data_IF_965669369579
#
_entry.id   IF_965669369579
#
_cell.length_a   1.000
_cell.length_b   1.000
_cell.length_c   1.000
_cell.angle_alpha   90.00
_cell.angle_beta   90.00
_cell.angle_gamma   90.00
#
_symmetry.space_group_name_H-M   'P 1'
#
loop_
_entity.id
_entity.type
_entity.pdbx_description
1 polymer ?
#
# COMPACT_ATOMS: atom_id res chain seq x y z
N UNK A 1 -1.41 11.28 -22.15
CA UNK A 1 -1.24 9.41 -22.93
C UNK A 1 -2.80 8.94 -22.42
N UNK A 2 -3.85 8.28 -23.01
CA UNK A 2 -4.14 7.37 -22.81
C UNK A 2 -3.78 6.28 -22.53
N UNK A 3 -3.41 5.07 -21.53
CA UNK A 3 -2.78 3.83 -21.29
C UNK A 3 -3.38 2.81 -22.35
N UNK A 4 -4.75 2.83 -22.54
CA UNK A 4 -4.77 2.12 -23.60
C UNK A 4 -4.52 2.45 -25.27
N UNK A 5 -3.66 3.02 -25.74
CA UNK A 5 -3.37 3.80 -26.73
C UNK A 5 -1.56 3.00 -26.75
N UNK A 6 -1.22 3.10 -25.78
CA UNK A 6 0.01 2.29 -25.51
C UNK A 6 0.79 1.36 -26.26
N UNK A 7 1.57 1.72 -26.69
CA UNK A 7 2.45 0.18 -27.24
C UNK A 7 2.13 -1.08 -26.16
N UNK A 8 3.20 -1.00 -25.01
CA UNK A 8 2.30 -2.02 -24.28
C UNK A 8 0.76 -2.75 -24.06
N UNK A 9 -0.10 -1.84 -24.10
CA UNK A 9 -1.09 -2.31 -24.10
C UNK A 9 -1.81 -3.05 -25.34
N UNK A 10 -1.62 -2.58 -26.33
CA UNK A 10 -1.87 -3.42 -27.65
C UNK A 10 -0.95 -4.65 -27.99
N UNK A 11 0.29 -4.51 -27.31
CA UNK A 11 1.06 -5.97 -27.38
C UNK A 11 0.27 -6.76 -26.19
N UNK A 12 -0.12 -6.32 -24.92
CA UNK A 12 -0.71 -7.48 -23.99
C UNK A 12 -2.50 -7.34 -24.85
N UNK A 13 -3.17 -7.02 -25.62
CA UNK A 13 -4.67 -7.40 -26.23
C UNK A 13 -3.90 -8.68 -27.03
N UNK A 14 -2.95 -8.30 -27.93
CA UNK A 14 -2.48 -9.28 -28.72
C UNK A 14 -2.13 -10.32 -28.53
N UNK A 15 -1.18 -10.89 -27.03
CA UNK A 15 -0.86 -11.80 -26.22
C UNK A 15 -1.86 -12.20 -25.70
N UNK A 16 -3.45 -11.84 -25.46
CA UNK A 16 -4.63 -12.44 -24.51
C UNK A 16 -4.74 -12.84 -25.51
N UNK A 17 -5.09 -12.65 -27.03
CA UNK A 17 -5.43 -13.48 -27.84
C UNK A 17 -5.17 -14.94 -28.29
N UNK A 18 -3.90 -14.95 -27.89
CA UNK A 18 -2.85 -16.39 -27.88
C UNK A 18 -2.88 -16.88 -26.21
N UNK A 19 -3.07 -16.05 -25.97
CA UNK A 19 -3.19 -17.03 -24.39
C UNK A 19 -5.09 -17.18 -23.59
N UNK A 20 -5.63 -16.77 -24.06
CA UNK A 20 -6.70 -16.79 -23.25
C UNK A 20 -7.75 -18.14 -23.12
N UNK A 21 -7.14 -19.09 -24.12
CA UNK A 21 -7.54 -20.43 -23.96
C UNK A 21 -6.71 -21.21 -22.69
N UNK A 22 -5.91 -20.75 -22.32
CA UNK A 22 -4.58 -21.62 -22.11
C UNK A 22 -5.10 -21.65 -20.71
N UNK A 23 -5.21 -23.12 -20.10
CA UNK A 23 -5.49 -22.89 -18.60
C UNK A 23 -4.17 -23.13 -17.57
N UNK A 24 -4.41 -22.50 -16.68
CA UNK A 24 -3.83 -22.93 -15.25
C UNK A 24 -2.82 -23.97 -15.32
N UNK A 25 -3.55 -25.27 -15.24
CA UNK A 25 -3.18 -26.22 -15.28
C UNK A 25 -2.38 -26.67 -16.27
N UNK A 26 -2.28 -26.47 -17.37
CA UNK A 26 -1.53 -26.42 -18.90
C UNK A 26 -0.21 -25.69 -18.59
N UNK A 27 0.09 -23.85 -17.67
CA UNK A 27 1.19 -23.39 -17.22
C UNK A 27 2.00 -23.76 -16.40
N UNK A 28 1.02 -24.90 -15.19
CA UNK A 28 2.08 -25.65 -14.34
C UNK A 28 2.69 -26.91 -14.85
N UNK A 29 2.19 -27.65 -16.01
CA UNK A 29 2.68 -28.54 -16.77
C UNK A 29 3.93 -28.43 -18.01
N UNK A 30 3.81 -27.31 -18.32
CA UNK A 30 4.90 -26.53 -19.17
C UNK A 30 5.89 -25.82 -18.26
N UNK A 31 5.79 -25.73 -17.12
CA UNK A 31 6.57 -25.12 -15.94
C UNK A 31 7.03 -25.54 -14.94
N UNK A 32 7.85 -26.75 -14.40
CA UNK A 32 7.83 -27.65 -13.30
C UNK A 32 8.15 -26.82 -11.89
N UNK A 33 8.77 -25.84 -12.36
CA UNK A 33 9.52 -24.01 -11.27
C UNK A 33 8.71 -23.06 -11.47
N UNK A 34 7.64 -23.62 -12.06
CA UNK A 34 6.53 -22.03 -12.14
C UNK A 34 6.15 -21.53 -10.76
N UNK A 35 6.16 -21.95 -9.40
CA UNK A 35 5.87 -21.48 -8.11
C UNK A 35 6.88 -20.52 -7.95
N UNK A 36 8.46 -21.36 -7.93
CA UNK A 36 9.16 -20.05 -8.09
C UNK A 36 9.59 -19.22 -9.04
N UNK A 37 9.47 -19.25 -10.16
CA UNK A 37 9.24 -18.19 -11.36
C UNK A 37 8.01 -17.37 -11.09
N UNK A 38 7.06 -17.75 -9.88
CA UNK A 38 5.82 -16.94 -10.21
C UNK A 38 5.44 -16.52 -8.47
N UNK A 39 6.65 -16.06 -7.74
CA UNK A 39 6.11 -15.60 -6.60
C UNK A 39 7.42 -14.87 -6.48
N UNK A 40 6.73 -14.06 -5.10
CA UNK A 40 8.15 -13.71 -4.57
C UNK A 40 7.89 -13.66 -2.79
N UNK A 41 9.16 -13.34 -2.05
CA UNK A 41 9.48 -13.16 -1.04
C UNK A 41 9.78 -11.70 -0.08
N UNK A 42 9.59 -11.48 0.67
CA UNK A 42 9.76 -10.04 1.37
C UNK A 42 9.06 -10.01 2.87
N UNK A 43 10.56 -9.52 3.59
CA UNK A 43 9.98 -9.76 5.47
C UNK A 43 9.29 -10.28 5.61
N UNK A 44 9.19 -11.46 5.42
CA UNK A 44 8.33 -12.74 6.12
C UNK A 44 7.38 -12.85 5.24
N UNK A 45 6.62 -12.02 4.45
CA UNK A 45 5.71 -12.52 3.37
C UNK A 45 5.86 -13.36 1.84
N UNK A 46 5.42 -14.30 1.75
CA UNK A 46 5.10 -15.33 0.62
C UNK A 46 4.29 -14.69 -0.13
N UNK A 47 4.16 -14.32 -1.28
CA UNK A 47 3.57 -13.94 -2.15
C UNK A 47 2.88 -14.93 -3.46
N UNK A 48 2.56 -15.61 -3.26
CA UNK A 48 2.68 -16.64 -4.40
C UNK A 48 0.95 -16.17 -5.71
N UNK A 49 1.82 -16.06 -6.94
CA UNK A 49 0.68 -15.27 -7.75
C UNK A 49 1.21 -16.32 -8.94
N UNK A 50 1.37 -17.57 -9.07
CA UNK A 50 1.36 -18.58 -9.87
C UNK A 50 0.38 -19.22 -10.80
N UNK A 51 -1.28 -19.18 -9.52
CA UNK A 51 -1.92 -19.42 -10.12
C UNK A 51 -3.17 -18.20 -10.70
N UNK A 52 -1.83 -17.56 -11.60
CA UNK A 52 -2.72 -16.84 -12.63
C UNK A 52 -2.61 -17.06 -13.97
N UNK A 53 -3.38 -17.11 -15.22
CA UNK A 53 -3.18 -17.48 -16.60
C UNK A 53 -2.02 -16.54 -16.92
N UNK A 54 -0.84 -16.45 -16.67
CA UNK A 54 0.54 -15.66 -17.02
C UNK A 54 1.69 -16.85 -17.30
N UNK A 55 1.95 -16.05 -18.14
CA UNK A 55 3.07 -17.01 -18.90
C UNK A 55 4.30 -15.88 -18.41
N UNK A 56 5.68 -16.14 -19.20
CA UNK A 56 7.17 -15.17 -18.95
C UNK A 56 6.61 -13.87 -20.12
N UNK A 57 6.17 -14.20 -21.10
CA UNK A 57 5.53 -12.90 -21.53
C UNK A 57 4.38 -12.42 -21.12
N UNK A 58 3.44 -12.41 -20.41
CA UNK A 58 2.85 -11.84 -20.06
C UNK A 58 3.25 -11.14 -18.77
N UNK A 59 4.21 -11.55 -17.76
CA UNK A 59 4.84 -11.26 -16.91
C UNK A 59 5.32 -9.81 -17.68
N UNK A 60 6.26 -9.59 -18.34
CA UNK A 60 7.27 -8.69 -19.36
C UNK A 60 6.26 -7.39 -19.61
N UNK A 61 5.13 -8.27 -20.07
CA UNK A 61 4.74 -6.72 -20.73
C UNK A 61 3.68 -6.20 -20.04
N UNK A 62 2.84 -6.75 -18.53
CA UNK A 62 2.71 -5.99 -17.64
C UNK A 62 3.57 -5.69 -16.72
N UNK A 63 4.72 -5.83 -16.37
CA UNK A 63 5.83 -4.67 -16.18
C UNK A 63 5.97 -3.89 -17.21
N UNK A 64 6.04 -3.81 -18.80
CA UNK A 64 6.40 -2.75 -19.76
C UNK A 64 5.07 -1.70 -19.33
N UNK A 65 4.24 -2.35 -19.38
CA UNK A 65 2.93 -1.34 -19.33
C UNK A 65 3.04 -0.30 -17.58
N UNK A 66 3.80 -0.81 -16.91
CA UNK A 66 3.81 -0.34 -15.57
C UNK A 66 4.86 0.97 -15.59
N UNK A 67 5.42 0.64 -17.13
CA UNK A 67 7.00 1.23 -16.92
C UNK A 67 6.36 2.80 -17.97
N UNK A 68 5.34 2.20 -19.41
CA UNK A 68 5.25 3.04 -20.27
C UNK A 68 4.04 4.02 -19.19
N UNK A 69 3.41 3.62 -18.51
CA UNK A 69 2.65 4.26 -17.48
C UNK A 69 2.80 5.14 -16.61
N UNK A 70 4.36 5.24 -16.14
CA UNK A 70 4.55 6.16 -15.30
C UNK A 70 4.74 5.56 -14.07
N UNK A 71 4.54 4.65 -13.71
CA UNK A 71 4.19 4.27 -12.03
C UNK A 71 5.54 4.49 -11.44
N UNK A 72 6.68 4.49 -11.55
CA UNK A 72 7.52 4.55 -10.78
C UNK A 72 7.67 5.96 -10.42
N UNK A 73 7.24 6.82 -11.26
CA UNK A 73 7.18 8.65 -11.76
C UNK A 73 6.18 8.95 -10.15
N UNK A 74 4.69 8.29 -10.95
CA UNK A 74 3.91 8.54 -9.53
C UNK A 74 4.11 8.04 -8.03
N UNK A 75 4.50 6.99 -8.37
CA UNK A 75 5.36 5.94 -6.72
C UNK A 75 5.75 7.35 -6.13
N UNK A 76 7.25 7.68 -6.66
CA UNK A 76 7.98 9.48 -6.57
C UNK A 76 7.67 10.20 -6.03
N UNK A 77 6.48 10.48 -6.52
CA UNK A 77 5.10 11.99 -6.64
C UNK A 77 4.61 11.40 -5.51
N UNK A 78 4.23 10.27 -5.19
CA UNK A 78 3.39 10.19 -3.67
C UNK A 78 4.42 10.31 -2.39
N UNK A 79 5.49 9.65 -2.79
CA UNK A 79 6.28 9.63 -1.18
C UNK A 79 7.23 11.36 -0.73
N UNK A 80 7.65 11.55 -2.46
CA UNK A 80 8.08 13.31 -2.08
C UNK A 80 6.79 14.35 -1.91
N UNK A 81 5.73 14.12 -1.51
CA UNK A 81 4.96 14.87 -1.10
C UNK A 81 4.14 15.97 -2.06
N UNK A 82 4.40 15.61 -3.65
CA UNK A 82 3.68 16.10 -4.63
C UNK A 82 2.17 16.30 -4.56
N UNK A 83 1.40 17.17 -4.83
CA UNK A 83 0.59 17.45 -5.01
C UNK A 83 -0.57 16.21 -5.58
N UNK A 84 -0.99 15.23 -6.01
CA UNK A 84 -0.97 13.92 -6.84
C UNK A 84 -2.23 13.91 -6.73
N UNK A 85 -3.10 14.27 -6.06
CA UNK A 85 -4.68 14.37 -5.91
C UNK A 85 -5.18 15.75 -6.47
N UNK A 86 -5.18 15.65 -7.56
CA UNK A 86 -5.29 16.77 -8.67
C UNK A 86 -6.58 17.73 -8.11
N UNK A 87 -7.78 16.68 -8.12
CA UNK A 87 -8.56 17.77 -7.53
C UNK A 87 -8.43 18.64 -6.54
N UNK A 88 -8.32 18.09 -5.52
CA UNK A 88 -8.16 18.39 -4.59
C UNK A 88 -7.44 19.16 -4.23
N UNK A 89 -6.32 19.00 -5.06
CA UNK A 89 -4.73 20.19 -4.58
C UNK A 89 -4.28 19.47 -3.58
N UNK A 90 -3.81 18.23 -3.12
CA UNK A 90 -3.35 17.84 -1.90
C UNK A 90 -2.22 16.62 -2.27
N UNK A 91 -1.25 16.74 -1.37
CA UNK A 91 -0.27 15.55 -1.35
C UNK A 91 -0.82 14.54 -0.66
N UNK A 92 -1.03 12.99 -1.21
CA UNK A 92 -1.15 12.18 -0.14
C UNK A 92 0.41 11.15 0.06
N UNK A 93 0.00 11.14 1.69
CA UNK A 93 1.15 10.89 2.34
C UNK A 93 0.58 9.99 3.72
N UNK A 94 -0.03 9.16 3.56
CA UNK A 94 -0.10 7.98 4.72
C UNK A 94 1.04 7.63 4.90
N UNK A 95 2.40 7.07 3.67
CA UNK A 95 3.78 6.25 4.13
C UNK A 95 4.04 7.14 4.60
N UNK A 96 4.33 8.50 5.17
CA UNK A 96 4.96 9.51 6.12
C UNK A 96 4.68 8.74 7.70
N UNK A 97 3.45 8.87 7.70
CA UNK A 97 2.87 8.58 9.41
C UNK A 97 3.29 7.28 10.10
N UNK A 98 4.29 6.65 8.82
CA UNK A 98 4.86 4.97 9.48
C UNK A 98 6.24 4.80 9.11
N UNK A 99 6.48 6.50 8.18
CA UNK A 99 8.23 6.49 8.44
C UNK A 99 8.91 6.43 9.42
N UNK A 100 9.49 5.66 9.90
CA UNK A 100 10.59 5.38 11.01
C UNK A 100 12.03 5.88 10.52
N UNK A 101 12.13 6.39 9.64
CA UNK A 101 13.84 6.85 9.17
C UNK A 101 13.71 8.19 9.47
N UNK A 102 15.11 8.85 9.53
CA UNK A 102 15.62 10.46 9.85
C UNK A 102 15.15 11.48 8.56
N UNK A 103 14.88 10.82 7.63
CA UNK A 103 14.35 11.32 6.16
C UNK A 103 13.19 12.67 6.59
N UNK A 104 13.60 14.05 5.66
CA UNK A 104 12.56 14.95 5.55
C UNK A 104 11.03 14.29 4.61
N UNK A 105 10.05 14.67 5.24
CA UNK A 105 8.89 14.54 4.23
C UNK A 105 8.77 16.44 3.78
N UNK A 106 8.62 16.92 2.47
CA UNK A 106 8.33 18.17 2.28
C UNK A 106 6.34 18.27 1.41
N UNK A 107 6.22 19.13 2.22
CA UNK A 107 4.75 19.65 1.49
C UNK A 107 4.71 21.12 1.69
N UNK A 108 4.90 21.29 -0.10
CA UNK A 108 4.88 22.90 -0.07
C UNK A 108 6.13 23.65 0.39
N UNK A 109 7.43 23.00 0.86
CA UNK A 109 8.80 23.39 1.39
C UNK A 109 8.84 22.86 2.57
N UNK A 110 7.61 22.76 3.52
CA UNK A 110 7.78 22.45 5.04
C UNK A 110 8.01 21.26 5.30
N UNK A 111 8.66 20.65 6.31
CA UNK A 111 8.62 19.51 6.33
C UNK A 111 7.72 19.03 7.77
N UNK A 112 6.97 17.88 7.43
CA UNK A 112 5.75 17.68 8.03
C UNK A 112 6.64 16.42 9.20
N UNK A 113 7.13 15.53 9.31
CA UNK A 113 7.69 14.36 10.64
C UNK A 113 8.12 15.16 11.08
N UNK A 114 8.56 16.30 11.66
CA UNK A 114 8.29 16.95 13.09
C UNK A 114 7.08 16.89 13.98
N UNK A 115 5.55 17.14 13.04
CA UNK A 115 4.20 17.05 13.97
C UNK A 115 4.20 15.52 14.02
N UNK A 116 4.15 14.86 12.26
CA UNK A 116 3.82 13.30 12.59
C UNK A 116 4.75 12.88 14.02
N UNK A 117 6.12 13.00 14.29
CA UNK A 117 6.52 12.10 15.57
C UNK A 117 6.26 12.95 17.22
N UNK A 118 5.41 14.24 16.80
CA UNK A 118 4.93 14.75 18.18
C UNK A 118 3.92 14.08 18.42
N UNK A 119 2.93 13.80 17.44
CA UNK A 119 1.59 13.39 18.09
C UNK A 119 1.68 11.66 18.00
N UNK A 120 2.35 10.83 17.58
CA UNK A 120 2.65 9.68 17.60
C UNK A 120 3.61 9.64 19.41
N UNK A 121 3.97 10.66 19.62
CA UNK A 121 4.67 10.94 21.16
C UNK A 121 3.81 11.02 21.98
N UNK A 122 2.89 12.33 21.89
CA UNK A 122 1.59 12.44 22.61
C UNK A 122 0.39 11.31 22.53
N UNK A 123 0.24 10.73 21.74
CA UNK A 123 -0.37 9.24 21.95
C UNK A 123 0.06 8.23 22.15
N UNK A 124 1.92 7.86 22.03
CA UNK A 124 2.18 6.99 23.32
C UNK A 124 2.55 6.89 24.42
N UNK A 125 2.40 8.46 25.01
CA UNK A 125 2.48 8.59 26.78
C UNK A 125 0.56 8.66 26.66
N UNK A 126 0.26 8.98 26.25
CA UNK A 126 -2.00 9.21 26.64
C UNK A 126 -1.95 7.48 26.77
N UNK A 127 -1.64 6.68 25.79
CA UNK A 127 -1.88 5.36 25.85
C UNK A 127 -1.20 4.62 27.36
N UNK A 128 -0.02 4.97 27.51
CA UNK A 128 0.66 4.17 28.35
C UNK A 128 -0.13 4.77 29.67
N UNK A 129 -0.26 6.00 30.32
CA UNK A 129 -1.34 5.98 31.00
C UNK A 129 -2.56 5.81 31.15
N UNK A 130 -3.54 5.68 30.33
CA UNK A 130 -4.55 4.73 30.08
C UNK A 130 -4.10 3.48 30.62
N UNK A 131 -3.13 2.45 29.50
CA UNK A 131 -2.62 1.25 30.39
C UNK A 131 -2.31 0.91 31.70
N UNK A 132 -1.64 1.49 32.36
CA UNK A 132 -0.71 1.35 33.41
C UNK A 132 -1.64 1.68 34.56
N UNK A 133 -3.24 2.28 34.44
CA UNK A 133 -4.21 2.78 34.93
C UNK A 133 -4.05 3.78 35.87
N UNK A 134 -2.90 4.68 35.50
CA UNK A 134 -2.76 6.07 36.20
C UNK A 134 -3.50 7.76 35.79
N UNK A 135 -4.01 6.92 34.53
CA UNK A 135 -5.60 7.93 33.99
C UNK A 135 -6.93 7.98 34.51
N UNK A 136 -7.35 8.15 35.51
CA UNK A 136 -8.67 7.81 36.15
C UNK A 136 -9.54 8.88 35.43
N UNK A 137 -10.95 8.44 35.69
CA UNK A 137 -11.91 8.61 35.33
C UNK A 137 -12.67 9.95 36.40
N UNK A 138 -13.84 10.37 36.27
CA UNK A 138 -14.19 11.64 37.63
C UNK A 138 -14.52 10.88 38.88
N UNK A 139 -14.73 9.69 39.04
CA UNK A 139 -14.65 9.02 39.85
C UNK A 139 -13.72 8.47 40.56
N UNK A 140 -12.63 8.61 39.92
CA UNK A 140 -11.35 8.25 40.49
C UNK A 140 -10.68 6.77 40.10
N UNK A 141 -11.59 6.11 39.79
CA UNK A 141 -11.45 4.76 38.87
C UNK A 141 -10.95 4.40 37.38
N UNK A 142 -9.95 3.63 37.26
CA UNK A 142 -9.14 3.63 35.91
C UNK A 142 -10.14 2.85 35.02
N UNK A 143 -9.67 3.18 33.53
CA UNK A 143 -10.37 3.35 32.66
C UNK A 143 -10.89 1.69 32.16
N UNK A 144 -11.88 0.91 31.75
CA UNK A 144 -11.57 -0.04 31.41
C UNK A 144 -12.56 -0.54 29.88
N UNK A 145 -13.39 0.33 29.80
CA UNK A 145 -13.79 0.51 28.44
C UNK A 145 -13.68 1.43 27.93
N UNK A 146 -13.33 1.25 26.65
CA UNK A 146 -13.19 2.47 25.02
C UNK A 146 -14.03 2.25 24.44
N UNK A 147 -14.86 3.53 23.82
CA UNK A 147 -15.96 3.29 23.08
C UNK A 147 -15.09 4.60 21.81
N UNK A 148 -14.66 3.81 20.71
CA UNK A 148 -14.96 4.00 19.78
C UNK A 148 -15.85 5.11 18.88
N UNK A 149 -16.10 5.86 18.66
CA UNK A 149 -17.18 6.74 18.04
C UNK A 149 -16.54 7.09 16.45
N UNK A 150 -17.00 6.36 15.81
CA UNK A 150 -16.44 7.09 14.41
C UNK A 150 -17.22 5.90 13.01
N UNK A 151 -16.98 6.37 11.58
CA UNK A 151 -17.78 5.50 10.30
C UNK A 151 -16.73 5.70 9.43
N UNK A 152 -16.26 4.88 8.73
CA UNK A 152 -16.14 4.71 7.32
C UNK A 152 -14.54 4.19 7.89
N UNK A 153 -13.24 5.42 7.61
CA UNK A 153 -12.09 5.08 7.56
C UNK A 153 -12.03 5.34 8.63
N UNK A 154 -12.80 5.96 9.57
CA UNK A 154 -12.16 6.38 11.05
C UNK A 154 -12.61 5.20 12.13
N UNK A 155 -13.41 4.14 11.50
CA UNK A 155 -13.74 2.83 12.33
C UNK A 155 -13.30 1.66 12.46
N UNK A 156 -13.46 1.70 10.24
CA UNK A 156 -12.77 0.44 9.85
C UNK A 156 -11.46 -0.18 9.96
N UNK A 157 -10.39 1.07 10.07
CA UNK A 157 -9.08 0.24 10.41
C UNK A 157 -8.86 0.34 11.53
N UNK A 158 -8.93 1.41 12.79
CA UNK A 158 -9.21 0.80 14.31
C UNK A 158 -9.99 -0.74 14.32
N UNK A 159 -10.93 -0.87 13.69
CA UNK A 159 -11.58 -2.24 14.56
C UNK A 159 -10.81 -3.35 13.70
N UNK A 160 -9.99 -3.51 12.35
CA UNK A 160 -9.70 -4.68 11.68
C UNK A 160 -8.12 -4.96 12.34
N UNK A 161 -7.84 -3.70 12.98
CA UNK A 161 -6.12 -3.97 13.52
C UNK A 161 -6.17 -4.31 15.14
N UNK A 162 -7.51 -4.19 15.53
CA UNK A 162 -7.36 -4.62 17.13
C UNK A 162 -8.49 -6.16 17.69
N UNK A 163 -8.98 -6.42 16.11
CA UNK A 163 -9.72 -7.69 16.04
C UNK A 163 -8.03 -8.81 15.96
#
# INVERSE_FOLDING_TARGET
>A
MNITEGKAWRALERHYAKIKDTTIAELFRADAKRVEHFSARFQGMYFDYSKNRMNAETKRLLLQLAEESGLKKAIDAMFTGKLINETEKRAVLHTALRDCSSRKVLVKGKDVMPEVRAVLKQMSAFARQVRSGEWLGFTGRPIRNVINIGIGGSDLGPKMACE
#
